data_IF_556814812079
#
_entry.id   IF_556814812079
#
_cell.length_a   1.000
_cell.length_b   1.000
_cell.length_c   1.000
_cell.angle_alpha   90.00
_cell.angle_beta   90.00
_cell.angle_gamma   90.00
#
_symmetry.space_group_name_H-M   'P 1'
#
loop_
_entity.id
_entity.type
_entity.pdbx_description
1 polymer ?
#
# COMPACT_ATOMS: atom_id res chain seq x y z
N UNK A 1 -3.85 -3.36 -5.69
CA UNK A 1 -3.03 -3.40 -4.84
C UNK A 1 -1.96 -2.41 -5.71
N UNK A 2 -0.93 -1.81 -4.45
CA UNK A 2 0.47 -0.53 -5.45
C UNK A 2 1.68 -1.11 -4.65
N UNK A 3 2.53 -0.82 -5.10
CA UNK A 3 3.88 -1.02 -4.44
C UNK A 3 4.00 0.57 -3.31
N UNK A 4 4.60 0.22 -2.87
CA UNK A 4 4.61 1.20 -0.95
C UNK A 4 6.21 2.25 -1.51
N UNK A 5 5.94 3.40 -1.49
CA UNK A 5 7.18 4.37 -1.01
C UNK A 5 7.16 5.09 -0.15
N UNK A 6 5.96 5.74 0.30
CA UNK A 6 5.66 6.41 1.18
C UNK A 6 3.89 6.62 1.64
N UNK A 7 4.01 6.89 2.98
CA UNK A 7 2.69 7.48 3.72
C UNK A 7 1.84 8.19 2.92
N UNK A 8 2.51 8.91 2.03
CA UNK A 8 1.17 10.01 1.24
C UNK A 8 0.79 9.10 0.25
N UNK A 9 1.58 7.59 -0.29
CA UNK A 9 0.49 7.30 -0.98
C UNK A 9 -1.09 6.86 -0.65
N UNK A 10 -1.42 6.91 0.69
CA UNK A 10 -2.72 6.53 0.61
C UNK A 10 -3.28 7.57 1.01
N UNK A 11 -2.33 9.12 1.23
CA UNK A 11 -3.50 10.39 0.43
C UNK A 11 -3.73 10.27 -1.00
N UNK A 12 -2.60 10.13 -1.62
CA UNK A 12 -2.43 10.83 -2.61
C UNK A 12 -3.50 9.27 -4.01
N UNK A 13 -3.54 8.14 -3.51
CA UNK A 13 -4.92 7.29 -4.08
C UNK A 13 -5.96 7.29 -3.08
N UNK A 14 -6.40 7.99 -2.28
CA UNK A 14 -7.45 8.58 -1.69
C UNK A 14 -8.33 9.61 -2.48
N UNK A 15 -7.55 10.59 -2.89
CA UNK A 15 -7.77 11.38 -3.55
C UNK A 15 -8.62 10.85 -4.92
N UNK A 16 -7.72 10.46 -5.87
CA UNK A 16 -8.08 9.81 -7.08
C UNK A 16 -9.26 8.55 -6.81
N UNK A 17 -9.22 8.38 -5.91
CA UNK A 17 -10.22 7.19 -5.45
C UNK A 17 -10.94 6.73 -4.52
N UNK A 18 -12.35 6.86 -4.18
CA UNK A 18 -12.98 6.83 -2.71
C UNK A 18 -12.61 4.64 -2.61
N UNK A 19 -11.63 4.84 -1.56
CA UNK A 19 -10.72 3.61 -1.52
C UNK A 19 -10.52 3.22 0.08
N UNK A 20 -11.10 1.97 0.91
CA UNK A 20 -10.48 1.46 2.09
C UNK A 20 -8.66 1.33 2.21
N UNK A 21 -8.03 1.43 3.06
CA UNK A 21 -6.71 1.13 3.11
C UNK A 21 -6.78 -0.45 4.21
N UNK A 22 -5.44 -1.35 4.28
CA UNK A 22 -5.01 -1.87 5.19
C UNK A 22 -4.01 -1.12 5.68
N UNK A 23 -3.76 -1.06 7.29
CA UNK A 23 -2.53 -0.39 7.60
C UNK A 23 -2.36 -1.50 9.10
N UNK A 24 -1.18 -0.96 9.48
CA UNK A 24 -0.28 -1.43 11.06
C UNK A 24 -1.43 -0.81 11.99
N UNK A 25 -1.71 -1.64 12.72
CA UNK A 25 -2.10 -1.28 14.32
C UNK A 25 -2.41 0.31 15.09
N UNK A 26 -0.64 0.42 15.23
CA UNK A 26 0.47 1.42 15.84
C UNK A 26 0.00 2.37 14.78
N UNK A 27 -0.24 2.29 13.66
CA UNK A 27 -0.32 3.66 12.74
C UNK A 27 -1.84 4.68 13.13
N UNK A 28 -2.62 4.01 13.49
CA UNK A 28 -3.92 4.31 14.11
C UNK A 28 -3.66 5.76 15.42
N UNK A 29 -2.76 4.95 16.20
CA UNK A 29 -2.36 6.23 17.50
C UNK A 29 -1.40 7.57 17.05
N UNK A 30 -0.72 7.07 15.52
CA UNK A 30 -0.20 8.11 15.30
C UNK A 30 -0.53 9.84 15.36
N UNK A 31 -0.37 11.11 15.29
CA UNK A 31 -0.96 12.04 15.35
C UNK A 31 -1.16 12.27 13.61
N UNK A 32 -2.68 13.00 13.26
CA UNK A 32 -2.41 13.30 12.02
C UNK A 32 -2.81 12.14 11.19
N UNK A 33 -1.98 11.59 10.97
CA UNK A 33 -1.88 10.42 9.83
C UNK A 33 -3.15 9.30 10.60
N UNK A 34 -2.90 8.98 11.54
CA UNK A 34 -4.25 8.05 12.41
C UNK A 34 -5.49 8.86 11.97
N UNK A 35 -5.78 9.68 12.58
CA UNK A 35 -7.24 10.24 12.48
C UNK A 35 -7.20 10.53 11.26
N UNK A 36 -6.81 10.58 9.74
CA UNK A 36 -6.57 10.36 8.94
C UNK A 36 -6.72 9.18 8.11
N UNK A 37 -6.29 8.12 8.80
CA UNK A 37 -6.88 6.88 8.19
C UNK A 37 -7.78 6.27 9.06
N UNK A 38 -8.15 6.78 10.02
CA UNK A 38 -9.51 6.15 10.41
C UNK A 38 -10.44 7.10 10.11
N UNK A 39 -10.62 8.14 8.92
CA UNK A 39 -11.93 8.77 8.54
C UNK A 39 -11.72 8.16 7.32
N UNK A 40 -10.65 7.32 6.47
CA UNK A 40 -11.24 6.40 5.25
C UNK A 40 -11.44 5.64 5.48
N UNK A 41 -11.65 4.80 6.35
CA UNK A 41 -12.29 3.79 6.60
C UNK A 41 -11.22 2.45 6.97
N UNK A 42 -9.72 2.86 7.02
CA UNK A 42 -8.94 2.19 6.96
C UNK A 42 -9.05 0.74 7.79
N UNK A 43 -9.06 -0.28 7.38
CA UNK A 43 -8.61 -1.85 8.07
C UNK A 43 -7.36 -1.65 9.33
N UNK A 44 -7.28 -1.15 10.35
CA UNK A 44 -5.87 -1.91 10.91
C UNK A 44 -5.86 -3.13 11.36
N UNK A 45 -4.51 -3.86 11.46
CA UNK A 45 -4.39 -5.09 11.90
C UNK A 45 -3.06 -5.15 12.52
N UNK A 46 -3.10 -6.32 13.39
CA UNK A 46 -1.67 -5.77 14.22
C UNK A 46 -1.27 -7.54 13.71
N UNK A 47 -0.04 -7.36 13.71
CA UNK A 47 0.96 -8.26 13.02
C UNK A 47 1.00 -9.51 14.16
N UNK A 48 1.50 -10.68 13.43
CA UNK A 48 2.05 -11.98 14.34
C UNK A 48 0.73 -12.99 15.00
N UNK A 49 -0.59 -12.49 14.97
CA UNK A 49 -1.37 -13.30 15.02
C UNK A 49 -2.12 -13.75 14.28
N UNK A 50 -2.44 -15.10 14.45
CA UNK A 50 -3.38 -15.66 13.65
C UNK A 50 -4.83 -15.64 13.88
N UNK A 51 -5.48 -15.12 15.23
CA UNK A 51 -6.60 -14.78 15.44
C UNK A 51 -7.22 -13.54 14.48
N UNK A 52 -6.02 -12.17 14.71
CA UNK A 52 -5.99 -11.05 13.90
C UNK A 52 -6.14 -11.21 12.70
N UNK A 53 -5.48 -11.99 12.07
CA UNK A 53 -5.36 -12.40 10.58
C UNK A 53 -6.31 -12.66 10.06
N UNK A 54 -7.38 -13.70 11.09
CA UNK A 54 -8.45 -14.21 10.56
C UNK A 54 -9.74 -13.21 10.97
N UNK A 55 -9.92 -12.37 11.89
CA UNK A 55 -10.36 -11.00 11.86
C UNK A 55 -10.05 -10.62 10.74
N UNK A 56 -9.08 -9.71 10.00
CA UNK A 56 -8.99 -8.98 9.08
C UNK A 56 -9.58 -8.97 8.03
N UNK A 57 -9.44 -10.91 7.67
CA UNK A 57 -10.16 -11.48 6.56
C UNK A 57 -11.64 -10.94 6.13
N UNK A 58 -11.80 -11.94 7.66
CA UNK A 58 -13.54 -11.49 7.46
C UNK A 58 -13.79 -9.91 6.98
N UNK A 59 -13.23 -8.67 7.83
CA UNK A 59 -13.23 -8.08 7.85
C UNK A 59 -13.25 -7.09 6.40
N UNK A 60 -12.34 -7.91 5.72
CA UNK A 60 -12.28 -7.58 4.42
C UNK A 60 -13.57 -8.61 3.39
N UNK A 61 -13.66 -9.62 3.85
CA UNK A 61 -14.53 -9.94 2.48
C UNK A 61 -16.24 -9.52 2.84
N UNK A 62 -16.40 -8.68 4.63
CA UNK A 62 -17.82 -7.74 4.98
C UNK A 62 -17.71 -6.67 3.88
N UNK A 63 -16.82 -6.09 3.75
CA UNK A 63 -16.60 -4.95 2.86
C UNK A 63 -16.72 -5.14 1.28
N UNK A 64 -15.92 -6.17 0.84
CA UNK A 64 -16.06 -6.65 -0.85
C UNK A 64 -17.74 -6.69 -0.97
N UNK A 65 -18.76 -7.54 0.26
CA UNK A 65 -19.96 -7.77 -0.08
C UNK A 65 -20.89 -6.19 -0.10
N UNK A 66 -19.91 -5.42 0.44
CA UNK A 66 -20.25 -3.70 0.33
C UNK A 66 -20.34 -3.34 -0.89
N UNK A 67 -19.45 -4.07 -1.67
CA UNK A 67 -18.60 -3.62 -2.78
C UNK A 67 -17.83 -2.83 -2.33
N UNK A 68 -17.89 -2.43 -1.64
CA UNK A 68 -16.16 -1.45 -0.84
C UNK A 68 -14.58 -1.60 -1.50
N UNK A 69 -14.18 -1.17 -2.67
CA UNK A 69 -13.11 -0.50 -2.99
C UNK A 69 -11.88 -0.94 -1.73
N UNK A 70 -11.23 -2.13 -1.77
CA UNK A 70 -9.68 -1.97 -0.46
C UNK A 70 -8.14 -2.02 -1.27
N UNK A 71 -7.47 -0.89 -1.09
CA UNK A 71 -6.26 -0.95 -1.13
C UNK A 71 -5.03 -1.44 -0.04
N UNK A 72 -4.37 -2.11 -0.63
CA UNK A 72 -3.04 -2.49 0.55
C UNK A 72 -2.07 -3.11 -0.42
N UNK A 73 -0.85 -2.82 0.42
CA UNK A 73 1.00 -2.58 0.12
C UNK A 73 1.02 -4.55 0.27
N UNK A 74 1.23 -4.87 -0.59
CA UNK A 74 1.72 -6.44 -0.37
C UNK A 74 3.08 -6.35 -0.24
N UNK A 75 4.04 -5.42 0.04
CA UNK A 75 5.19 -5.37 0.10
C UNK A 75 5.42 -5.06 2.06
N UNK A 76 4.05 -5.21 2.34
CA UNK A 76 3.93 -4.99 3.63
C UNK A 76 5.28 -3.99 4.50
N UNK A 77 5.71 -2.96 3.68
CA UNK A 77 6.80 -1.85 4.12
C UNK A 77 7.16 -0.92 2.82
N UNK A 78 7.32 0.05 3.44
CA UNK A 78 7.89 0.85 2.71
C UNK A 78 8.81 0.35 1.69
N UNK A 79 8.82 0.49 0.59
CA UNK A 79 10.20 -0.07 -0.71
C UNK A 79 10.80 1.58 -1.21
N UNK A 80 11.77 1.22 -1.82
CA UNK A 80 12.59 3.11 -2.70
C UNK A 80 11.87 2.74 -3.75
N UNK A 81 10.52 2.49 -4.60
CA UNK A 81 9.65 2.80 -5.32
C UNK A 81 10.35 2.53 -6.87
N UNK A 82 11.63 2.24 -7.00
CA UNK A 82 12.47 1.53 -7.92
C UNK A 82 12.22 0.19 -8.13
N UNK A 83 11.59 -0.91 -7.38
CA UNK A 83 11.55 -2.39 -7.89
C UNK A 83 10.91 -2.88 -7.11
N UNK A 84 9.55 -2.91 -6.87
CA UNK A 84 8.81 -3.85 -5.71
C UNK A 84 9.52 -5.21 -5.06
N UNK A 85 9.44 -5.15 -4.00
CA UNK A 85 9.70 -6.31 -3.13
C UNK A 85 8.95 -7.64 -3.11
N UNK A 86 9.13 -9.04 -2.93
CA UNK A 86 8.60 -9.86 -2.75
C UNK A 86 7.03 -9.25 -1.68
N UNK A 87 5.92 -9.85 -2.98
CA UNK A 87 4.28 -10.05 -2.35
C UNK A 87 4.37 -10.43 -1.09
N UNK A 88 3.54 -10.51 0.13
CA UNK A 88 3.37 -11.12 1.03
C UNK A 88 1.42 -11.83 0.39
N UNK A 89 1.29 -13.12 0.43
CA UNK A 89 0.59 -13.68 0.15
C UNK A 89 -0.71 -13.73 0.77
N UNK A 90 -0.50 -13.68 2.44
CA UNK A 90 -1.30 -13.24 3.56
C UNK A 90 -2.26 -12.92 3.04
N UNK A 91 -2.55 -11.48 2.77
CA UNK A 91 -3.96 -10.93 2.70
C UNK A 91 -4.28 -10.97 1.45
N UNK A 92 -4.11 -11.77 0.81
CA UNK A 92 -4.61 -12.58 -1.22
C UNK A 92 -5.65 -13.35 -0.46
N UNK A 93 -5.37 -14.05 1.08
CA UNK A 93 -6.34 -15.50 1.30
C UNK A 93 -7.66 -15.11 1.42
N UNK A 94 -7.70 -13.38 1.83
CA UNK A 94 -9.53 -13.04 1.84
C UNK A 94 -9.73 -13.10 0.58
N UNK A 95 -9.37 -13.07 -0.73
CA UNK A 95 -10.06 -12.99 -2.16
C UNK A 95 -9.85 -14.51 -2.42
N UNK A 96 -9.22 -15.52 -1.81
CA UNK A 96 -8.66 -16.68 -2.61
C UNK A 96 -10.64 -17.39 -2.30
N UNK A 97 -10.53 -17.83 -3.45
CA UNK A 97 -11.85 -18.52 -4.08
C UNK A 97 -13.04 -17.39 -4.49
N UNK A 98 -13.24 -16.34 -4.48
CA UNK A 98 -13.99 -15.08 -4.83
C UNK A 98 -13.38 -14.54 -6.55
N UNK A 99 -14.76 -14.17 -6.89
CA UNK A 99 -14.43 -13.64 -8.20
C UNK A 99 -14.25 -12.34 -8.58
N UNK A 100 -13.02 -11.56 -8.24
CA UNK A 100 -12.83 -10.34 -7.99
C UNK A 100 -11.91 -9.92 -9.02
N UNK A 101 -11.82 -8.79 -8.98
CA UNK A 101 -10.86 -7.91 -9.92
C UNK A 101 -9.74 -7.21 -9.43
N UNK A 102 -8.42 -7.80 -9.52
CA UNK A 102 -7.19 -6.65 -8.41
C UNK A 102 -6.97 -5.74 -9.81
N UNK A 103 -7.31 -4.53 -9.37
CA UNK A 103 -6.41 -3.29 -10.14
C UNK A 103 -5.30 -3.34 -9.28
N UNK A 104 -3.51 -3.42 -10.29
CA UNK A 104 -2.53 -3.09 -9.91
C UNK A 104 -2.02 -1.61 -10.16
N UNK A 105 -1.48 -1.02 -9.29
CA UNK A 105 -1.52 0.61 -9.56
C UNK A 105 0.62 0.68 -8.96
N UNK A 106 1.53 1.03 -10.16
CA UNK A 106 2.18 1.68 -10.12
C UNK A 106 2.55 2.89 -9.60
N UNK A 107 3.34 3.44 -8.53
CA UNK A 107 3.55 4.18 -8.30
C UNK A 107 5.03 4.79 -8.15
N UNK A 108 5.43 6.17 -8.98
CA UNK A 108 6.39 6.28 -8.88
C UNK A 108 6.51 7.85 -8.43
N UNK A 109 7.80 8.16 -7.61
CA UNK A 109 7.86 9.72 -7.32
C UNK A 109 9.28 9.81 -8.47
N UNK A 110 9.29 11.29 -8.82
CA UNK A 110 10.53 11.22 -9.98
C UNK A 110 11.88 11.87 -8.95
N UNK A 111 12.75 11.28 -9.70
CA UNK A 111 14.13 11.54 -8.80
C UNK A 111 14.58 12.13 -8.16
N UNK A 112 13.90 13.87 -8.01
CA UNK A 112 14.21 15.00 -7.10
C UNK A 112 13.88 14.60 -5.95
N UNK A 113 13.35 13.29 -5.55
CA UNK A 113 12.75 12.51 -4.38
C UNK A 113 13.69 12.26 -3.55
N UNK A 114 14.85 12.63 -2.44
CA UNK A 114 15.75 12.35 -1.74
C UNK A 114 14.67 10.56 -1.26
N UNK A 115 15.18 9.97 -1.91
CA UNK A 115 14.30 8.72 -1.49
C UNK A 115 15.56 8.20 -0.62
N UNK A 116 15.50 8.44 0.38
CA UNK A 116 16.87 7.84 1.31
C UNK A 116 16.67 6.31 1.45
N UNK A 117 17.45 5.46 0.50
CA UNK A 117 17.94 4.23 0.80
C UNK A 117 17.63 3.60 2.33
N UNK A 118 17.48 4.46 3.32
CA UNK A 118 17.58 4.18 5.11
C UNK A 118 16.37 4.35 4.74
N UNK A 119 14.94 4.50 4.73
CA UNK A 119 13.75 4.50 4.82
C UNK A 119 13.42 3.45 5.58
N UNK A 120 13.58 2.01 5.27
CA UNK A 120 13.31 0.76 5.86
C UNK A 120 13.42 0.51 7.20
N UNK A 121 15.38 1.19 7.54
CA UNK A 121 15.72 1.68 8.83
C UNK A 121 15.28 2.58 9.93
N UNK A 122 14.72 3.64 9.36
CA UNK A 122 14.50 4.58 9.71
C UNK A 122 12.76 4.34 10.49
N UNK A 123 12.01 3.43 9.57
CA UNK A 123 11.03 2.82 10.38
C UNK A 123 10.79 2.05 11.39
N UNK A 124 11.80 1.49 11.49
CA UNK A 124 11.66 -0.03 12.42
C UNK A 124 11.90 0.98 13.87
N UNK A 125 13.08 1.83 13.64
CA UNK A 125 13.05 2.51 15.21
C UNK A 125 12.46 3.35 15.94
N UNK A 126 11.11 3.23 17.03
CA UNK A 126 10.82 4.34 17.38
C UNK A 126 10.76 5.41 17.79
N UNK A 127 12.39 5.90 17.97
CA UNK A 127 13.17 7.49 18.28
C UNK A 127 12.94 8.10 16.94
N UNK A 128 12.61 7.35 15.82
CA UNK A 128 12.75 8.60 14.94
C UNK A 128 10.97 9.70 14.25
N UNK A 129 10.64 8.78 14.95
CA UNK A 129 8.96 9.09 14.63
C UNK A 129 8.80 10.39 14.75
N UNK A 130 9.59 11.82 14.93
CA UNK A 130 10.18 12.90 14.88
C UNK A 130 10.63 13.51 14.01
N UNK A 131 11.35 12.53 13.01
CA UNK A 131 12.10 12.92 11.83
C UNK A 131 11.02 12.52 10.67
N UNK A 132 10.23 11.55 10.88
CA UNK A 132 8.96 11.48 9.86
C UNK A 132 8.49 12.20 9.53
N UNK A 133 7.92 12.96 10.32
CA UNK A 133 7.13 14.03 10.99
C UNK A 133 7.68 15.07 10.02
N UNK A 134 8.72 15.38 10.07
CA UNK A 134 9.80 16.05 9.72
C UNK A 134 9.62 16.44 8.33
N UNK A 135 10.08 15.39 7.91
CA UNK A 135 10.07 14.84 6.27
C UNK A 135 8.88 15.20 5.79
N UNK A 136 7.79 15.02 6.36
CA UNK A 136 6.38 14.74 6.33
C UNK A 136 6.16 16.66 5.48
N UNK A 137 6.37 17.29 6.72
CA UNK A 137 6.29 18.62 6.66
C UNK A 137 6.92 19.05 5.78
N UNK A 138 8.17 18.93 5.47
CA UNK A 138 9.10 19.26 4.49
C UNK A 138 8.18 18.67 2.72
N UNK A 139 7.89 18.10 2.64
CA UNK A 139 7.33 17.57 1.59
C UNK A 139 6.24 18.22 1.52
N UNK A 140 5.23 18.83 2.30
CA UNK A 140 3.81 19.45 2.35
C UNK A 140 4.08 20.98 1.91
N UNK A 141 5.37 21.00 2.50
CA UNK A 141 5.82 22.91 2.20
C UNK A 141 6.34 22.86 1.41
N UNK A 142 6.62 22.27 0.01
CA UNK A 142 7.06 22.07 -0.94
C UNK A 142 6.08 22.56 -2.18
N UNK A 143 6.20 24.20 -2.79
CA UNK A 143 4.74 24.06 -3.63
C UNK A 143 4.41 23.65 -4.45
N UNK A 144 5.22 22.31 -5.10
CA UNK A 144 4.83 21.64 -6.20
C UNK A 144 5.43 20.31 -5.38
N UNK A 145 4.86 19.27 -6.24
CA UNK A 145 5.34 17.89 -5.70
C UNK A 145 4.62 17.15 -7.13
N UNK A 146 5.48 16.24 -7.78
CA UNK A 146 5.20 15.20 -8.47
C UNK A 146 4.83 13.59 -8.65
N UNK A 147 3.80 13.10 -8.72
CA UNK A 147 3.83 11.49 -8.40
C UNK A 147 3.17 11.18 -9.75
N UNK A 148 3.78 10.16 -10.07
CA UNK A 148 2.93 8.84 -11.32
C UNK A 148 2.48 8.21 -10.25
N UNK A 149 0.89 7.80 -10.81
CA UNK A 149 0.20 6.28 -10.73
C UNK A 149 -0.25 5.95 -12.03
N UNK A 150 0.22 4.77 -12.83
CA UNK A 150 0.13 3.81 -13.59
C UNK A 150 -1.03 2.87 -12.65
N UNK A 151 -2.10 3.19 -13.25
CA UNK A 151 -3.45 2.29 -13.24
C UNK A 151 -3.40 0.92 -14.18
N UNK A 152 -2.71 -0.33 -14.00
CA UNK A 152 -2.36 -1.53 -14.99
C UNK A 152 -3.70 -2.19 -15.45
N UNK A 153 -3.88 -2.79 -16.44
CA UNK A 153 -4.72 -3.61 -16.93
C UNK A 153 -5.29 -4.51 -14.86
N UNK A 154 -6.58 -4.25 -14.99
CA UNK A 154 -6.86 -5.75 -13.90
C UNK A 154 -6.80 -6.78 -14.88
N UNK A 155 -5.96 -7.64 -13.37
CA UNK A 155 -6.36 -8.62 -12.75
C UNK A 155 -7.50 -9.85 -12.53
N UNK A 156 -8.15 -11.36 -13.05
CA UNK A 156 -9.15 -11.88 -12.16
C UNK A 156 -8.57 -12.83 -11.48
N UNK A 157 -9.41 -12.34 -10.48
CA UNK A 157 -8.81 -14.13 -8.88
C UNK A 157 -9.15 -15.14 -9.66
N UNK A 158 -10.19 -15.24 -11.12
CA UNK A 158 -10.21 -16.10 -11.33
C UNK A 158 -9.07 -17.29 -12.44
N UNK A 159 -8.33 -16.56 -13.02
CA UNK A 159 -7.19 -16.70 -13.94
C UNK A 159 -5.83 -17.44 -12.96
N UNK A 160 -5.88 -16.86 -11.58
CA UNK A 160 -4.60 -17.12 -10.89
C UNK A 160 -4.73 -17.75 -9.47
N UNK A 161 -4.08 -18.99 -9.37
CA UNK A 161 -4.36 -19.47 -7.95
C UNK A 161 -3.10 -19.71 -6.84
N UNK A 162 -3.54 -19.19 -6.11
CA UNK A 162 -2.45 -19.42 -4.82
C UNK A 162 -1.67 -18.24 -4.99
N UNK A 163 -0.32 -18.46 -4.70
CA UNK A 163 1.14 -17.01 -4.56
C UNK A 163 0.93 -17.07 -6.29
N UNK A 164 0.65 -17.87 -7.12
CA UNK A 164 0.93 -17.00 -8.50
C UNK A 164 0.64 -15.65 -8.61
N UNK A 165 -1.04 -15.55 -8.05
CA UNK A 165 -1.11 -14.19 -8.28
C UNK A 165 -0.46 -13.37 -7.85
N UNK A 166 0.28 -13.14 -6.53
CA UNK A 166 1.89 -12.24 -6.41
C UNK A 166 2.27 -11.98 -7.48
N UNK A 167 3.15 -12.97 -7.68
CA UNK A 167 4.06 -12.74 -8.61
C UNK A 167 3.57 -12.05 -9.69
N UNK A 168 2.30 -12.43 -10.42
CA UNK A 168 2.23 -11.64 -11.73
C UNK A 168 2.17 -10.51 -11.24
N UNK A 169 1.24 -9.87 -10.43
CA UNK A 169 0.97 -8.24 -10.02
C UNK A 169 1.91 -7.76 -9.71
N UNK A 170 3.52 -8.48 -9.01
CA UNK A 170 4.37 -8.10 -8.35
C UNK A 170 5.21 -7.60 -9.91
N UNK A 171 5.25 -8.44 -10.97
CA UNK A 171 5.52 -8.56 -12.25
C UNK A 171 5.41 -7.02 -13.01
N UNK A 172 3.95 -7.38 -13.09
CA UNK A 172 3.45 -6.15 -13.46
C UNK A 172 4.15 -5.06 -13.22
N UNK A 173 4.00 -4.34 -11.95
CA UNK A 173 4.05 -3.21 -11.29
C UNK A 173 5.67 -3.04 -11.52
N UNK A 174 6.85 -4.24 -11.70
CA UNK A 174 7.94 -4.02 -12.16
C UNK A 174 8.13 -3.39 -13.36
N UNK A 175 7.41 -4.17 -14.26
CA UNK A 175 7.67 -3.60 -15.77
C UNK A 175 6.69 -2.20 -15.85
N UNK A 176 6.20 -1.75 -15.27
CA UNK A 176 5.58 -0.27 -15.88
C UNK A 176 6.71 0.33 -14.94
N UNK A 177 7.05 0.18 -13.91
CA UNK A 177 8.48 1.38 -12.59
C UNK A 177 9.18 0.77 -13.94
N UNK A 178 10.13 0.05 -14.35
CA UNK A 178 10.78 -0.02 -15.26
C UNK A 178 11.13 0.66 -16.87
N UNK A 179 9.78 0.74 -17.13
CA UNK A 179 9.83 1.16 -18.36
C UNK A 179 9.33 2.83 -17.77
N UNK A 180 9.26 3.40 -16.88
CA UNK A 180 9.41 4.71 -16.07
C UNK A 180 10.94 5.20 -15.59
N UNK A 181 11.52 4.13 -15.32
CA UNK A 181 13.02 4.42 -15.39
C UNK A 181 14.02 4.36 -16.64
N UNK A 182 13.26 4.05 -17.66
CA UNK A 182 14.32 3.94 -18.95
C UNK A 182 14.01 5.81 -19.77
#
# INVERSE_FOLDING_TARGET
VSNHVTYLDIIIINKLLPVNFIAKEEISSWPVIGRLASKTGTLFIKRGDNVESSKMIYEMEERFKLQNKIVFFPEGKIGNGKRVRKFHYKLFKSIENKELYIQPIAIRYPIEYPVNNNYSEIISDKSLKGEMFSLYLKFLMRRRSHVILIFLDKVSTRDYKNETITNVLADKINHALDNLNS
#
